data_IF_097634137637
#
_entry.id   IF_097634137637
#
_cell.length_a   1.000
_cell.length_b   1.000
_cell.length_c   1.000
_cell.angle_alpha   90.00
_cell.angle_beta   90.00
_cell.angle_gamma   90.00
#
_symmetry.space_group_name_H-M   'P 1'
#
loop_
_entity.id
_entity.type
_entity.pdbx_description
1 polymer ?
#
# COMPACT_ATOMS: atom_id res chain seq x y z
N UNK A 1 -4.81 -11.29 -6.32
CA UNK A 1 -4.09 -12.43 -6.50
C UNK A 1 -3.08 -12.80 -7.42
N UNK A 2 -3.11 -12.63 -8.43
CA UNK A 2 -2.07 -13.11 -10.15
C UNK A 2 -0.78 -12.81 -9.11
N UNK A 3 -0.77 -11.79 -8.93
CA UNK A 3 0.68 -11.02 -8.19
C UNK A 3 1.38 -11.83 -7.33
N UNK A 4 0.40 -11.41 -6.14
CA UNK A 4 0.79 -12.33 -4.91
C UNK A 4 1.25 -13.82 -4.87
N UNK A 5 0.66 -14.51 -5.29
CA UNK A 5 0.24 -16.28 -5.90
C UNK A 5 1.23 -16.82 -7.04
N UNK A 6 1.13 -15.99 -8.07
CA UNK A 6 2.31 -16.51 -9.08
C UNK A 6 3.20 -16.15 -9.57
N UNK A 7 3.07 -14.61 -9.67
CA UNK A 7 4.37 -13.81 -9.70
C UNK A 7 5.08 -13.79 -8.96
N UNK A 8 5.12 -13.23 -7.74
CA UNK A 8 6.10 -13.05 -6.59
C UNK A 8 6.75 -14.32 -5.87
N UNK A 9 6.03 -15.26 -6.11
CA UNK A 9 6.64 -16.54 -5.63
C UNK A 9 8.03 -16.84 -6.79
N UNK A 10 8.11 -16.71 -7.79
CA UNK A 10 9.42 -16.99 -8.95
C UNK A 10 10.68 -16.28 -8.46
N UNK A 11 10.63 -14.98 -7.39
CA UNK A 11 11.08 -13.98 -6.70
C UNK A 11 11.59 -14.80 -5.24
N UNK A 12 10.46 -15.72 -4.74
CA UNK A 12 11.28 -16.41 -3.52
C UNK A 12 10.47 -15.32 -2.26
N UNK A 13 8.67 -14.95 -2.64
CA UNK A 13 7.92 -14.34 -1.88
C UNK A 13 6.91 -14.84 -1.79
N UNK A 14 6.57 -15.61 -0.75
CA UNK A 14 5.47 -16.24 -0.30
C UNK A 14 3.98 -15.65 0.13
N UNK A 15 3.04 -16.16 0.18
CA UNK A 15 1.79 -15.52 0.14
C UNK A 15 0.97 -16.36 1.06
N UNK A 16 0.35 -16.33 2.39
CA UNK A 16 -0.89 -16.79 2.89
C UNK A 16 -2.14 -15.97 2.86
N UNK A 17 -3.36 -16.25 2.32
CA UNK A 17 -4.43 -16.08 1.89
C UNK A 17 -5.10 -16.39 3.08
N UNK A 18 -5.43 -15.28 3.83
CA UNK A 18 -6.82 -15.65 5.17
C UNK A 18 -7.89 -15.03 4.39
N UNK A 19 -9.17 -15.09 5.83
CA UNK A 19 -10.21 -14.23 5.39
C UNK A 19 -10.21 -12.77 6.56
N UNK A 20 -9.93 -11.92 5.80
CA UNK A 20 -9.84 -10.62 6.50
C UNK A 20 -11.00 -10.53 8.12
N UNK A 21 -11.88 -11.31 7.81
CA UNK A 21 -13.02 -10.83 8.73
C UNK A 21 -12.92 -11.73 9.64
N UNK A 22 -11.90 -12.31 9.75
CA UNK A 22 -11.42 -13.79 11.06
C UNK A 22 -10.08 -12.91 11.51
N UNK A 23 -10.25 -12.54 12.55
CA UNK A 23 -8.85 -11.80 13.16
C UNK A 23 -8.04 -12.65 13.60
N UNK A 24 -8.84 -13.98 14.51
CA UNK A 24 -7.84 -15.27 14.96
C UNK A 24 -7.14 -15.98 13.41
N UNK A 25 -7.81 -16.14 12.80
CA UNK A 25 -7.13 -16.48 11.54
C UNK A 25 -5.95 -15.41 10.58
N UNK A 26 -6.07 -14.14 10.83
CA UNK A 26 -5.42 -13.34 9.88
C UNK A 26 -3.93 -13.68 10.82
N UNK A 27 -3.99 -13.67 12.84
CA UNK A 27 -3.45 -13.50 13.26
C UNK A 27 -2.09 -14.74 13.16
N UNK A 28 -2.77 -16.24 13.43
CA UNK A 28 -2.23 -17.38 13.20
C UNK A 28 -1.43 -17.95 12.37
N UNK A 29 -1.94 -16.97 10.64
CA UNK A 29 -0.67 -17.42 9.50
C UNK A 29 0.24 -16.47 9.57
N UNK A 30 0.35 -15.50 10.20
CA UNK A 30 1.61 -15.17 10.90
C UNK A 30 3.12 -15.71 11.16
N UNK A 31 3.57 -15.60 10.19
CA UNK A 31 5.14 -16.55 10.29
C UNK A 31 6.36 -15.38 10.83
N UNK A 32 7.54 -16.11 11.23
CA UNK A 32 8.62 -15.60 11.69
C UNK A 32 9.25 -14.74 10.35
N UNK A 33 9.03 -15.43 9.40
CA UNK A 33 9.69 -14.82 8.41
C UNK A 33 8.90 -13.69 7.44
N UNK A 34 7.35 -13.73 8.05
CA UNK A 34 5.81 -12.64 7.69
C UNK A 34 6.68 -11.16 7.47
N UNK A 35 6.44 -10.61 5.98
CA UNK A 35 6.85 -8.93 6.31
C UNK A 35 6.10 -7.78 6.19
N UNK A 36 4.91 -8.34 5.49
CA UNK A 36 3.69 -7.69 5.76
C UNK A 36 2.61 -7.91 5.81
N UNK A 37 1.20 -7.41 6.18
CA UNK A 37 -0.55 -7.93 5.97
C UNK A 37 -0.65 -6.45 4.81
N UNK A 38 -1.25 -7.23 3.98
CA UNK A 38 -1.72 -6.53 2.83
C UNK A 38 -3.71 -6.84 2.55
N UNK A 39 -3.92 -5.75 2.47
CA UNK A 39 -5.85 -5.78 2.08
C UNK A 39 -5.97 -4.80 1.40
N UNK A 40 -7.30 -5.01 0.77
CA UNK A 40 -8.02 -3.62 -0.25
C UNK A 40 -9.02 -3.23 1.20
N UNK A 41 -9.28 -2.37 1.03
CA UNK A 41 -10.33 -1.16 2.00
C UNK A 41 -11.55 -1.70 1.47
N UNK A 42 -11.96 -2.58 -0.39
CA UNK A 42 -13.01 -2.59 -0.77
C UNK A 42 -12.55 -3.76 -1.38
N UNK A 43 -13.02 -4.78 -0.92
CA UNK A 43 -12.16 -6.01 -1.85
C UNK A 43 -13.20 -6.15 -3.19
N UNK A 44 -12.32 -6.49 -4.38
CA UNK A 44 -12.68 -7.14 -5.43
C UNK A 44 -12.57 -8.30 -5.85
N UNK A 45 -13.94 -9.20 -6.54
CA UNK A 45 -14.96 -8.68 -6.38
C UNK A 45 -16.32 -8.71 -5.07
N UNK A 46 -15.62 -8.98 -4.11
CA UNK A 46 -16.70 -9.38 -3.13
C UNK A 46 -16.78 -8.12 -2.13
N UNK A 47 -16.61 -7.31 -2.41
CA UNK A 47 -16.72 -6.14 -1.83
C UNK A 47 -16.74 -5.94 -0.44
N UNK A 48 -15.98 -7.06 0.34
CA UNK A 48 -15.69 -7.32 1.56
C UNK A 48 -15.02 -5.75 2.26
N UNK A 49 -15.25 -5.36 2.95
CA UNK A 49 -14.83 -4.42 4.18
C UNK A 49 -14.44 -4.59 5.36
N UNK A 50 -13.05 -5.03 5.25
CA UNK A 50 -12.06 -5.56 6.80
C UNK A 50 -12.23 -4.19 7.45
N UNK A 51 -12.30 -4.24 9.29
CA UNK A 51 -11.91 -3.99 10.22
C UNK A 51 -10.32 -3.28 10.20
N UNK A 52 -10.29 -2.38 9.85
CA UNK A 52 -8.76 -1.94 9.40
C UNK A 52 -7.94 -1.79 10.63
N UNK A 53 -8.64 -1.11 11.91
CA UNK A 53 -7.84 -0.84 13.25
C UNK A 53 -7.45 -1.96 13.85
N UNK A 54 -8.66 -3.00 13.53
CA UNK A 54 -8.06 -4.22 14.52
C UNK A 54 -6.62 -4.89 13.72
N UNK A 55 -6.65 -4.86 12.34
CA UNK A 55 -5.75 -5.58 11.81
C UNK A 55 -4.41 -4.73 11.59
N UNK A 56 -4.67 -3.25 11.71
CA UNK A 56 -3.47 -2.65 12.06
C UNK A 56 -3.00 -3.23 13.58
N UNK A 57 -3.83 -3.66 14.42
CA UNK A 57 -3.01 -3.46 15.85
C UNK A 57 -2.59 -5.49 15.56
N UNK A 58 -3.11 -6.40 15.31
CA UNK A 58 -2.18 -7.20 14.83
C UNK A 58 -1.16 -7.21 14.63
N UNK A 59 -1.35 -6.33 13.11
CA UNK A 59 0.50 -6.47 12.39
C UNK A 59 1.09 -5.66 13.44
N UNK A 60 1.11 -4.09 14.05
CA UNK A 60 1.70 -3.54 14.59
C UNK A 60 2.65 -4.74 16.11
N UNK A 61 1.88 -5.42 16.26
CA UNK A 61 1.85 -6.27 18.01
C UNK A 61 3.16 -7.62 17.23
N UNK A 62 3.09 -7.76 16.14
CA UNK A 62 4.04 -8.71 15.45
C UNK A 62 5.51 -8.00 14.70
N UNK A 63 5.03 -6.43 14.86
CA UNK A 63 6.33 -5.31 14.26
C UNK A 63 6.45 -5.47 12.77
N UNK A 64 4.80 -5.81 11.90
CA UNK A 64 4.43 -5.98 10.90
C UNK A 64 3.83 -3.98 10.45
N UNK A 65 4.06 -3.69 9.18
CA UNK A 65 3.63 -3.15 8.52
C UNK A 65 2.46 -3.59 8.16
N UNK A 66 1.26 -2.80 8.02
CA UNK A 66 -0.07 -2.75 7.13
C UNK A 66 0.13 -2.10 6.11
N UNK A 67 -0.14 -2.77 5.20
CA UNK A 67 0.08 -1.81 3.77
C UNK A 67 -1.49 -2.04 2.68
N UNK A 68 -1.80 -1.06 2.91
CA UNK A 68 -3.62 -1.38 2.32
C UNK A 68 -3.58 -0.65 0.28
N UNK A 69 -4.11 -1.55 0.01
CA UNK A 69 -4.72 -0.86 -1.73
C UNK A 69 -5.72 -0.25 -1.47
N UNK A 70 -5.86 1.30 -1.35
CA UNK A 70 -7.04 1.87 -1.55
C UNK A 70 -7.53 2.27 -2.71
N UNK A 71 -7.28 1.98 -3.31
CA UNK A 71 -7.51 1.74 -5.13
C UNK A 71 -9.44 2.56 -5.00
N UNK A 72 -10.12 1.61 -4.61
CA UNK A 72 -11.52 1.41 -4.67
C UNK A 72 -12.29 2.62 -3.54
N UNK A 73 -11.59 2.68 -2.64
CA UNK A 73 -12.03 3.95 -1.26
C UNK A 73 -11.75 5.05 -1.80
N UNK A 74 -10.58 5.24 -2.51
CA UNK A 74 -9.97 6.77 -2.91
C UNK A 74 -9.72 7.14 -2.02
N UNK A 75 -8.66 8.59 -1.75
CA UNK A 75 -8.55 9.62 -0.29
C UNK A 75 -9.80 9.97 -0.39
N UNK A 76 -10.82 10.22 -0.95
CA UNK A 76 -12.03 10.97 -1.00
C UNK A 76 -12.54 9.83 0.13
N UNK A 77 -13.47 8.74 0.30
CA UNK A 77 -14.30 8.03 1.03
C UNK A 77 -13.17 7.63 2.18
N UNK A 78 -12.25 7.16 1.92
CA UNK A 78 -11.20 6.84 3.43
C UNK A 78 -9.87 7.09 3.31
N UNK A 79 -9.49 6.94 4.20
CA UNK A 79 -7.80 7.74 4.79
C UNK A 79 -7.72 5.92 5.46
N UNK A 80 -6.80 5.35 5.34
CA UNK A 80 -6.19 4.06 5.88
C UNK A 80 -5.56 4.43 6.28
N UNK A 81 -4.36 5.58 6.01
CA UNK A 81 -3.32 5.90 7.10
C UNK A 81 -4.29 6.23 8.48
N UNK A 82 -5.47 7.03 8.77
CA UNK A 82 -6.15 7.30 9.90
C UNK A 82 -6.62 6.42 10.68
N UNK A 83 -6.45 5.26 9.96
CA UNK A 83 -7.05 3.62 10.62
C UNK A 83 -5.91 3.02 11.14
N UNK A 84 -4.62 3.25 11.31
CA UNK A 84 -3.38 2.77 11.34
C UNK A 84 -2.76 1.69 10.30
N UNK A 85 -2.94 2.39 9.35
CA UNK A 85 -2.09 1.39 7.96
C UNK A 85 -1.20 2.28 7.83
N UNK A 86 0.18 2.11 7.39
CA UNK A 86 1.77 2.33 7.53
C UNK A 86 1.95 2.85 6.32
N UNK A 87 1.61 1.85 5.50
CA UNK A 87 1.26 2.04 3.43
C UNK A 87 0.39 2.04 2.62
N UNK A 88 -0.18 3.36 2.00
CA UNK A 88 -1.27 2.97 1.07
C UNK A 88 -1.02 3.04 -0.13
N UNK A 89 -1.81 1.64 -0.77
CA UNK A 89 -1.10 2.23 -2.25
C UNK A 89 -2.48 2.30 -3.32
N UNK A 90 -2.39 2.86 -4.59
CA UNK A 90 -3.41 3.49 -5.62
C UNK A 90 -3.21 2.80 -6.27
N UNK A 91 -3.97 2.20 -7.53
CA UNK A 91 -3.83 2.24 -8.73
C UNK A 91 -4.32 3.44 -9.55
N UNK A 92 -3.41 4.48 -9.78
CA UNK A 92 -4.30 5.73 -9.96
C UNK A 92 -4.90 5.75 -11.76
N UNK A 93 -4.45 4.85 -11.94
CA UNK A 93 -4.96 4.26 -13.49
C UNK A 93 -6.56 4.44 -13.34
N UNK A 94 -7.59 3.75 -12.01
CA UNK A 94 -8.52 4.29 -11.72
C UNK A 94 -9.17 5.09 -11.34
N UNK A 95 -10.22 5.07 -10.38
CA UNK A 95 -10.93 6.36 -10.03
C UNK A 95 -9.64 7.43 -9.58
N UNK A 96 -8.21 7.77 -9.11
CA UNK A 96 -8.10 8.95 -9.13
C UNK A 96 -7.98 9.54 -11.31
N UNK A 97 -7.44 8.36 -11.89
CA UNK A 97 -7.14 9.04 -13.16
C UNK A 97 -8.70 9.07 -13.58
N UNK A 98 -9.59 8.37 -13.65
CA UNK A 98 -11.17 8.76 -14.14
C UNK A 98 -11.05 8.08 -15.19
N UNK A 99 -10.48 7.97 -16.52
CA UNK A 99 -10.08 8.16 -17.85
C UNK A 99 -10.02 7.09 -18.68
N UNK A 100 -9.43 6.07 -18.06
CA UNK A 100 -8.62 5.12 -18.35
C UNK A 100 -7.34 5.35 -19.59
N UNK A 101 -6.97 6.61 -19.70
CA UNK A 101 -5.93 7.11 -20.36
C UNK A 101 -4.72 6.96 -20.16
N UNK A 102 -4.48 6.47 -19.07
CA UNK A 102 -2.82 5.96 -19.00
C UNK A 102 -2.88 5.46 -17.58
N UNK A 103 -1.99 4.52 -17.52
CA UNK A 103 -1.58 3.16 -16.29
C UNK A 103 -0.71 4.21 -15.01
N UNK A 104 -0.77 4.13 -14.00
CA UNK A 104 0.02 4.87 -12.85
C UNK A 104 -0.51 4.62 -11.52
N UNK A 105 0.57 4.40 -11.00
CA UNK A 105 0.49 4.21 -9.13
C UNK A 105 0.92 5.29 -8.32
N UNK A 106 0.38 5.41 -6.87
CA UNK A 106 0.86 6.45 -5.79
C UNK A 106 0.96 5.33 -4.72
N UNK A 107 2.01 5.76 -4.28
CA UNK A 107 2.35 4.74 -3.12
C UNK A 107 2.62 6.21 -1.99
N UNK A 108 1.95 5.69 -0.71
CA UNK A 108 1.76 7.32 0.30
C UNK A 108 2.14 6.10 1.93
N UNK A 109 3.22 6.95 2.51
CA UNK A 109 4.09 6.43 3.81
C UNK A 109 3.15 7.17 4.76
N UNK A 110 2.88 6.47 5.83
CA UNK A 110 2.55 7.50 6.89
C UNK A 110 3.52 7.83 7.61
N UNK A 111 4.66 7.46 7.39
CA UNK A 111 6.13 7.71 8.57
C UNK A 111 6.15 7.64 9.42
N UNK A 112 4.95 6.55 9.91
CA UNK A 112 5.17 5.76 11.59
C UNK A 112 5.46 5.22 11.88
N UNK A 113 5.27 4.13 11.03
CA UNK A 113 6.64 2.81 11.24
C UNK A 113 7.56 3.18 11.41
N UNK A 114 7.88 2.13 12.91
CA UNK A 114 9.80 1.92 13.14
C UNK A 114 10.00 0.47 12.57
N UNK A 115 10.46 1.20 11.21
CA UNK A 115 11.57 -0.16 10.88
C UNK A 115 12.56 -0.93 11.39
N UNK A 116 13.27 0.19 12.32
CA UNK A 116 14.46 -0.53 13.39
C UNK A 116 13.98 -1.15 14.52
N UNK A 117 12.63 -0.76 15.04
CA UNK A 117 12.73 -1.47 16.36
C UNK A 117 11.69 -3.32 15.71
N UNK A 118 11.14 -2.83 14.37
CA UNK A 118 10.58 -4.51 14.12
C UNK A 118 11.68 -5.29 13.79
N UNK A 119 13.01 -5.15 13.32
CA UNK A 119 14.48 -5.67 13.25
C UNK A 119 14.50 -6.60 11.89
N UNK A 120 13.21 -6.70 11.01
CA UNK A 120 12.50 -7.36 9.94
C UNK A 120 12.69 -6.84 8.49
N UNK A 121 13.52 -5.77 8.61
CA UNK A 121 13.79 -4.36 7.55
C UNK A 121 15.48 -3.69 7.45
N UNK A 122 16.10 -5.00 7.59
CA UNK A 122 17.57 -4.71 7.53
C UNK A 122 18.25 -3.71 6.14
N UNK A 123 17.38 -3.85 4.91
CA UNK A 123 17.85 -2.64 3.63
C UNK A 123 17.39 -1.90 4.05
N UNK A 124 16.41 -1.37 5.14
CA UNK A 124 16.21 -0.03 5.64
C UNK A 124 16.65 0.65 6.76
N UNK A 125 16.71 0.02 7.83
CA UNK A 125 17.48 0.39 9.00
C UNK A 125 18.91 -0.12 9.47
N UNK A 126 19.47 -1.06 8.18
CA UNK A 126 20.65 -0.96 8.39
C UNK A 126 21.94 -0.44 7.58
N UNK A 127 23.35 0.32 7.62
CA UNK A 127 23.66 0.07 6.81
C UNK A 127 23.98 -0.23 5.45
N UNK A 128 23.77 0.36 4.74
CA UNK A 128 23.13 0.19 3.24
C UNK A 128 24.87 0.10 2.09
N UNK A 129 25.16 -1.15 1.86
CA UNK A 129 26.49 -1.24 1.20
C UNK A 129 26.01 -0.15 -0.32
N UNK A 130 25.04 -0.63 -1.01
CA UNK A 130 25.01 0.24 -2.02
C UNK A 130 24.81 1.85 -1.76
N UNK A 131 24.60 2.41 -0.63
CA UNK A 131 24.28 3.87 -0.50
C UNK A 131 25.59 4.22 0.60
N UNK A 132 26.72 3.78 0.31
CA UNK A 132 27.86 4.16 1.33
C UNK A 132 27.97 3.93 2.92
N UNK A 133 26.99 2.85 3.13
CA UNK A 133 27.03 2.56 4.64
C UNK A 133 26.13 3.27 5.41
N UNK A 134 25.06 3.70 4.72
CA UNK A 134 24.00 4.46 4.99
C UNK A 134 23.00 3.83 5.49
N UNK A 135 22.75 3.82 6.93
CA UNK A 135 20.98 3.61 7.11
C UNK A 135 20.08 4.67 6.66
N UNK A 136 18.80 3.69 5.49
CA UNK A 136 17.62 4.80 5.36
C UNK A 136 17.04 5.32 6.56
N UNK A 137 16.56 4.54 7.39
CA UNK A 137 15.66 5.28 8.71
C UNK A 137 17.11 5.80 9.66
N UNK A 138 18.21 5.88 9.91
CA UNK A 138 18.68 6.92 10.32
C UNK A 138 18.62 8.52 9.61
N UNK A 139 18.76 8.39 7.97
CA UNK A 139 19.68 9.63 7.44
C UNK A 139 17.96 9.85 7.40
N UNK A 140 16.86 9.52 6.83
CA UNK A 140 15.39 10.15 6.49
C UNK A 140 14.31 9.80 7.17
N UNK A 141 14.23 9.33 8.37
CA UNK A 141 13.26 9.23 9.88
C UNK A 141 11.88 9.20 9.16
N UNK A 142 10.66 10.04 9.55
CA UNK A 142 9.68 9.15 8.59
C UNK A 142 9.71 8.73 7.30
N UNK A 143 10.48 9.73 6.39
CA UNK A 143 10.98 9.37 5.35
C UNK A 143 11.70 8.00 4.25
N UNK A 144 11.63 7.49 5.73
CA UNK A 144 12.68 5.97 5.47
C UNK A 144 12.50 5.23 4.08
N UNK A 145 11.13 5.25 4.62
CA UNK A 145 10.35 3.80 2.93
C UNK A 145 10.18 4.84 1.60
N UNK A 146 9.90 5.65 1.58
CA UNK A 146 9.87 6.03 0.51
C UNK A 146 10.54 6.63 -0.24
N UNK A 147 12.33 7.08 0.42
CA UNK A 147 13.35 7.34 0.22
C UNK A 147 13.90 6.15 -0.25
N UNK A 148 14.69 5.14 0.13
CA UNK A 148 14.97 3.53 0.08
C UNK A 148 14.07 3.31 -1.58
N UNK A 149 12.87 3.55 -1.47
CA UNK A 149 12.11 3.28 -2.92
C UNK A 149 12.99 4.11 -3.82
N UNK A 150 12.47 5.16 -3.77
CA UNK A 150 13.71 6.44 -4.79
C UNK A 150 14.85 5.94 -4.38
N UNK A 151 15.69 5.79 -3.67
CA UNK A 151 17.25 5.90 -4.11
C UNK A 151 17.65 4.51 -4.74
N UNK A 152 16.89 3.26 -3.79
CA UNK A 152 17.06 1.58 -5.27
C UNK A 152 16.76 1.34 -5.80
N UNK A 153 15.52 1.41 -5.35
CA UNK A 153 13.97 0.27 -6.39
C UNK A 153 13.63 1.19 -7.98
N UNK A 154 13.55 2.62 -7.56
CA UNK A 154 13.05 3.43 -8.55
C UNK A 154 14.53 3.29 -9.56
N UNK A 155 15.80 3.62 -9.01
CA UNK A 155 17.00 3.54 -9.87
C UNK A 155 17.15 2.96 -10.53
N UNK A 156 17.14 1.53 -10.07
CA UNK A 156 17.75 0.30 -10.45
C UNK A 156 16.91 -0.28 -11.75
N UNK A 157 15.68 0.19 -11.41
CA UNK A 157 14.26 -0.73 -12.12
C UNK A 157 13.94 0.27 -13.24
N UNK A 158 13.66 1.54 -13.12
CA UNK A 158 13.62 2.49 -13.91
C UNK A 158 12.11 2.86 -13.81
N UNK A 159 11.50 2.10 -12.87
CA UNK A 159 9.77 2.10 -12.55
C UNK A 159 9.36 3.63 -12.43
N UNK A 160 9.47 4.40 -13.49
CA UNK A 160 9.35 5.84 -13.25
C UNK A 160 8.01 6.20 -14.00
N UNK A 161 6.86 7.25 -13.74
CA UNK A 161 5.74 7.44 -14.51
C UNK A 161 7.00 9.24 -15.12
N UNK A 162 6.24 8.71 -16.48
CA UNK A 162 6.05 10.34 -17.39
C UNK A 162 5.97 11.56 -17.07
N UNK A 163 6.30 12.21 -17.15
CA UNK A 163 5.45 13.59 -16.65
C UNK A 163 4.24 14.00 -17.63
N UNK A 164 4.05 13.32 -19.03
CA UNK A 164 2.67 13.89 -19.48
C UNK A 164 1.67 12.75 -18.94
N UNK A 165 1.52 11.46 -18.02
CA UNK A 165 0.74 10.88 -17.94
C UNK A 165 0.68 11.09 -16.23
N UNK A 166 1.42 11.77 -15.67
CA UNK A 166 1.68 12.55 -14.29
C UNK A 166 0.79 13.41 -14.62
N UNK A 167 0.76 14.45 -15.46
CA UNK A 167 -0.27 15.38 -16.09
C UNK A 167 -1.69 15.17 -16.18
N UNK A 168 -1.99 13.72 -16.74
CA UNK A 168 -3.14 13.30 -16.60
C UNK A 168 -4.03 12.85 -15.45
N UNK A 169 -3.21 12.52 -14.72
CA UNK A 169 -3.68 11.70 -13.63
C UNK A 169 -4.03 12.49 -12.42
N UNK A 170 -3.14 14.35 -12.57
CA UNK A 170 -3.79 15.16 -11.67
C UNK A 170 -4.93 15.84 -12.46
N UNK A 171 -5.00 15.67 -13.33
CA UNK A 171 -5.89 16.59 -14.09
C UNK A 171 -7.37 15.18 -13.33
N UNK A 172 -7.15 14.47 -13.25
CA UNK A 172 -8.29 13.32 -12.75
C UNK A 172 -8.73 13.73 -11.38
N UNK A 173 -7.32 14.18 -10.18
CA UNK A 173 -7.94 14.33 -9.25
C UNK A 173 -8.18 15.64 -8.89
N UNK A 174 -8.65 16.65 -9.95
CA UNK A 174 -9.76 17.95 -9.94
C UNK A 174 -10.83 17.69 -9.99
N UNK A 175 -11.47 16.54 -9.90
CA UNK A 175 -12.79 15.89 -10.11
C UNK A 175 -13.22 14.68 -9.82
N UNK A 176 -12.05 14.03 -8.70
CA UNK A 176 -12.42 13.22 -8.41
C UNK A 176 -13.69 12.84 -7.09
N UNK A 177 -13.55 13.93 -6.40
CA UNK A 177 -14.84 14.23 -5.14
C UNK A 177 -15.93 13.85 -5.94
N UNK A 178 -16.08 14.63 -6.97
CA UNK A 178 -17.31 14.87 -7.41
C UNK A 178 -17.96 13.70 -8.42
N UNK A 179 -16.80 12.87 -8.98
CA UNK A 179 -17.14 11.48 -9.59
C UNK A 179 -17.29 10.43 -8.45
N UNK A 180 -16.98 10.38 -7.66
CA UNK A 180 -16.95 9.35 -6.15
C UNK A 180 -18.06 10.10 -5.91
N UNK A 181 -18.32 10.88 -5.32
CA UNK A 181 -19.99 11.28 -4.48
C UNK A 181 -20.97 10.40 -5.59
N UNK A 182 -20.92 10.80 -7.35
CA UNK A 182 -21.57 10.90 -7.78
C UNK A 182 -21.59 8.96 -7.89
N UNK A 183 -20.80 8.03 -8.02
CA UNK A 183 -20.73 7.11 -7.76
C UNK A 183 -21.63 6.09 -6.86
N UNK A 184 -21.23 6.97 -5.44
CA UNK A 184 -21.90 6.29 -4.54
C UNK A 184 -23.51 6.78 -4.42
N UNK A 185 -23.92 8.13 -5.30
CA UNK A 185 -25.71 8.32 -5.73
C UNK A 185 -25.91 7.24 -5.79
N UNK A 186 -25.35 6.90 -7.00
CA UNK A 186 -25.81 6.04 -7.72
C UNK A 186 -26.18 4.25 -7.29
N UNK A 187 -25.05 4.13 -6.92
CA UNK A 187 -24.51 2.65 -6.24
C UNK A 187 -25.85 2.97 -5.48
N UNK A 188 -26.42 3.42 -4.48
CA UNK A 188 -27.71 3.86 -3.63
C UNK A 188 -29.21 3.59 -4.54
N UNK A 189 -29.10 3.93 -5.89
CA UNK A 189 -30.71 3.83 -6.50
C UNK A 189 -30.59 2.26 -6.79
N UNK A 190 -29.30 1.63 -7.08
CA UNK A 190 -29.70 0.76 -7.98
C UNK A 190 -29.09 -0.66 -7.07
N UNK A 191 -28.84 -0.49 -6.10
CA UNK A 191 -28.95 -1.56 -4.55
C UNK A 191 -30.06 -1.13 -3.83
#
# INVERSE_FOLDING_TARGET
YNLLEHTLTQFGVTTTFVNAHDLAEVENAIQPNTKAVYLETLGNPNSDIPDIDAIAAIAHKHGLPLVIDNTFGTPYLIRPIEHGADIVVHSATKFIGGHGTTLGGIIVDSGKFDWKASGKFGNIADPNPSYHGVSFADAAGPAAFVTYIRAILLRDTGATISPFNAFLLLQGTETLSLRIERHVENTKKVV
#
